data_IF_688017131697
#
_entry.id   IF_688017131697
#
_cell.length_a   1.000
_cell.length_b   1.000
_cell.length_c   1.000
_cell.angle_alpha   90.00
_cell.angle_beta   90.00
_cell.angle_gamma   90.00
#
_symmetry.space_group_name_H-M   'P 1'
#
loop_
_entity.id
_entity.type
_entity.pdbx_description
1 polymer ?
#
# COMPACT_ATOMS: atom_id res chain seq x y z
N UNK A 1 -19.25 -13.49 -3.85
CA UNK A 1 -19.25 -12.03 -2.98
C UNK A 1 -18.36 -10.94 -3.50
N UNK A 2 -18.63 -9.78 -3.72
CA UNK A 2 -18.85 -9.16 -5.03
C UNK A 2 -17.56 -7.66 -4.01
N UNK A 3 -17.14 -7.97 -3.02
CA UNK A 3 -16.32 -6.85 -1.94
C UNK A 3 -15.70 -6.96 -1.35
N UNK A 4 -14.56 -6.99 -1.23
CA UNK A 4 -13.62 -7.10 -0.13
C UNK A 4 -13.58 -6.51 1.16
N UNK A 5 -13.40 -5.17 0.98
CA UNK A 5 -13.64 -4.15 2.19
C UNK A 5 -15.47 -3.83 2.50
N UNK A 6 -15.84 -3.56 3.38
CA UNK A 6 -17.43 -3.17 4.09
C UNK A 6 -17.15 -2.06 2.78
N UNK A 7 -18.64 -1.79 2.30
CA UNK A 7 -19.07 -0.52 1.61
C UNK A 7 -17.57 -0.03 0.56
N UNK A 8 -17.03 -1.01 0.37
CA UNK A 8 -15.92 -0.81 -1.01
C UNK A 8 -16.48 0.15 -2.28
N UNK A 9 -17.66 0.11 -2.61
CA UNK A 9 -18.76 0.71 -3.83
C UNK A 9 -19.27 1.81 -3.18
N UNK A 10 -19.05 2.48 -2.17
CA UNK A 10 -19.50 3.71 -1.97
C UNK A 10 -18.89 4.75 -1.45
N UNK A 11 -18.66 5.49 -2.24
CA UNK A 11 -18.10 6.76 -1.73
C UNK A 11 -18.44 8.32 -1.83
N UNK A 12 -19.57 8.27 -0.62
CA UNK A 12 -20.10 9.53 0.03
C UNK A 12 -19.75 9.71 1.77
N UNK A 13 -20.67 10.65 1.80
CA UNK A 13 -20.59 10.37 3.34
C UNK A 13 -21.30 9.76 4.33
N UNK A 14 -22.06 8.51 3.47
CA UNK A 14 -22.76 7.37 4.14
C UNK A 14 -21.83 6.65 4.67
N UNK A 15 -20.47 6.63 4.69
CA UNK A 15 -19.11 6.07 5.23
C UNK A 15 -18.43 6.48 5.93
N UNK A 16 -17.62 5.87 6.53
CA UNK A 16 -16.76 6.95 7.92
C UNK A 16 -15.11 6.79 6.92
N UNK A 17 -14.69 5.44 6.36
CA UNK A 17 -13.36 5.80 5.26
C UNK A 17 -13.82 4.88 4.06
N UNK A 18 -13.50 5.30 2.70
CA UNK A 18 -13.78 5.29 1.53
C UNK A 18 -12.04 4.63 0.91
N UNK A 19 -12.02 2.77 0.78
CA UNK A 19 -10.86 2.46 0.16
C UNK A 19 -10.48 2.83 -0.87
N UNK A 20 -9.52 3.24 -1.40
CA UNK A 20 -8.72 3.26 -3.02
C UNK A 20 -7.49 3.19 -3.36
N UNK A 21 -7.15 2.50 -4.24
CA UNK A 21 -6.32 2.53 -4.92
C UNK A 21 -5.84 2.79 -6.07
N UNK A 22 -6.67 4.10 -6.32
CA UNK A 22 -6.20 5.00 -7.30
C UNK A 22 -5.50 6.51 -6.85
N UNK A 23 -4.86 7.26 -7.52
CA UNK A 23 -3.94 8.17 -7.31
C UNK A 23 -4.31 8.98 -8.30
N UNK A 24 -3.55 10.32 -7.82
CA UNK A 24 -3.62 11.66 -8.64
C UNK A 24 -4.24 12.85 -8.11
N UNK A 25 -4.15 14.04 -8.46
CA UNK A 25 -5.03 14.88 -8.20
C UNK A 25 -6.43 14.77 -7.69
N UNK A 26 -6.25 14.80 -8.95
CA UNK A 26 -8.47 14.62 -8.87
C UNK A 26 -8.64 13.09 -8.02
N UNK A 27 -7.71 12.40 -7.79
CA UNK A 27 -8.84 11.11 -6.91
C UNK A 27 -8.27 11.81 -5.10
N UNK A 28 -6.96 12.54 -5.07
CA UNK A 28 -6.48 13.17 -4.02
C UNK A 28 -7.96 14.28 -3.59
N UNK A 29 -8.46 15.46 -4.23
CA UNK A 29 -9.02 16.02 -4.29
C UNK A 29 -11.03 15.95 -3.26
N UNK A 30 -10.96 14.84 -4.07
CA UNK A 30 -12.12 13.81 -3.39
C UNK A 30 -12.35 13.37 -1.80
N UNK A 31 -11.11 13.79 -0.86
CA UNK A 31 -11.25 13.62 0.32
C UNK A 31 -10.86 14.66 1.20
N UNK A 32 -11.08 14.84 2.60
CA UNK A 32 -10.90 15.97 3.52
C UNK A 32 -9.69 15.20 4.35
N UNK A 33 -9.40 14.17 4.05
CA UNK A 33 -8.34 13.24 5.38
C UNK A 33 -8.17 12.20 4.81
N UNK A 34 -7.16 11.72 4.53
CA UNK A 34 -6.54 10.28 3.90
C UNK A 34 -5.40 9.41 4.98
N UNK A 35 -5.60 8.39 5.05
CA UNK A 35 -4.87 7.57 6.23
C UNK A 35 -4.11 6.81 4.85
N UNK A 36 -3.03 7.25 4.73
CA UNK A 36 -1.98 6.29 3.77
C UNK A 36 -0.97 5.04 4.35
N UNK A 37 -2.09 3.72 4.25
CA UNK A 37 -0.49 2.19 4.88
C UNK A 37 0.26 2.03 3.74
N UNK A 38 1.15 2.07 4.55
CA UNK A 38 2.57 1.77 3.54
C UNK A 38 3.08 1.04 4.11
N UNK A 39 3.43 -0.45 3.38
CA UNK A 39 3.85 -1.66 3.45
C UNK A 39 5.52 -1.57 3.14
N UNK A 40 6.31 -2.47 3.51
CA UNK A 40 7.16 -3.25 3.16
C UNK A 40 6.71 -3.27 1.46
N UNK A 41 7.80 -2.82 0.03
CA UNK A 41 7.50 -3.23 -1.47
C UNK A 41 7.58 -4.74 -1.17
N UNK A 42 8.64 -5.94 -1.31
CA UNK A 42 9.29 -6.93 -1.30
C UNK A 42 7.68 -7.57 -1.20
N UNK A 43 6.79 -7.21 0.21
CA UNK A 43 5.69 -7.92 1.14
C UNK A 43 4.70 -7.99 0.11
N UNK A 44 4.54 -6.28 -0.52
CA UNK A 44 3.18 -5.91 -0.75
C UNK A 44 3.07 -6.73 -2.45
N UNK A 45 4.00 -6.44 -2.96
CA UNK A 45 4.18 -7.10 -4.35
C UNK A 45 4.40 -8.71 -4.48
N UNK A 46 4.74 -9.46 -3.40
CA UNK A 46 4.30 -10.81 -3.38
C UNK A 46 3.22 -11.02 -3.09
N UNK A 47 2.40 -10.51 -2.26
CA UNK A 47 1.18 -10.58 -1.73
C UNK A 47 0.25 -10.41 -2.54
N UNK A 48 0.64 -9.30 -3.92
CA UNK A 48 -0.51 -8.76 -4.49
C UNK A 48 -0.15 -9.81 -6.18
N UNK A 49 1.14 -10.38 -6.08
CA UNK A 49 1.40 -11.68 -7.06
C UNK A 49 0.32 -12.89 -6.39
N UNK A 50 0.41 -13.26 -4.96
CA UNK A 50 -0.32 -14.41 -4.58
C UNK A 50 -1.70 -14.32 -4.55
N UNK A 51 -2.28 -12.91 -5.08
CA UNK A 51 -3.75 -12.33 -4.93
C UNK A 51 -3.93 -13.00 -6.65
N UNK A 52 -3.34 -12.41 -6.87
CA UNK A 52 -3.93 -12.38 -8.59
C UNK A 52 -3.59 -13.53 -9.35
N UNK A 53 -2.73 -14.85 -8.73
CA UNK A 53 -2.27 -15.82 -9.21
C UNK A 53 -3.05 -17.25 -8.61
N UNK A 54 -3.26 -16.82 -7.30
CA UNK A 54 -4.02 -17.38 -6.38
C UNK A 54 -5.25 -17.54 -5.92
N UNK A 55 -5.93 -15.99 -6.33
CA UNK A 55 -6.74 -15.47 -5.62
C UNK A 55 -6.63 -15.31 -4.16
N UNK A 56 -7.61 -14.33 -3.78
CA UNK A 56 -7.64 -13.72 -2.68
C UNK A 56 -7.21 -14.12 -1.51
N UNK A 57 -7.50 -15.62 -0.83
CA UNK A 57 -6.69 -15.97 0.09
C UNK A 57 -5.68 -17.16 -0.19
N UNK A 58 -5.68 -17.41 -1.33
CA UNK A 58 -4.34 -18.12 -2.11
C UNK A 58 -2.91 -17.96 -2.53
N UNK A 59 -2.06 -18.62 -3.17
CA UNK A 59 -0.57 -18.29 -2.88
C UNK A 59 -0.76 -18.44 -5.05
N UNK A 60 0.50 -17.95 -5.47
CA UNK A 60 0.96 -18.36 -6.42
C UNK A 60 1.66 -19.67 -6.21
N UNK A 61 1.52 -20.99 -7.39
CA UNK A 61 1.86 -21.79 -7.57
C UNK A 61 3.57 -21.41 -8.04
N UNK A 62 4.46 -22.21 -7.77
CA UNK A 62 6.38 -22.29 -7.98
C UNK A 62 6.60 -21.80 -9.58
N UNK A 63 5.61 -22.52 -10.14
CA UNK A 63 5.75 -22.36 -11.85
C UNK A 63 5.24 -21.00 -12.12
N UNK A 64 4.70 -20.21 -11.15
CA UNK A 64 4.26 -18.56 -11.83
C UNK A 64 5.44 -17.79 -11.91
N UNK A 65 6.49 -18.19 -10.93
CA UNK A 65 7.62 -17.65 -11.00
C UNK A 65 8.48 -17.86 -11.94
N UNK A 66 8.71 -18.80 -12.38
CA UNK A 66 9.19 -19.14 -13.56
C UNK A 66 8.47 -19.26 -14.73
N UNK A 67 7.39 -18.68 -15.10
CA UNK A 67 6.55 -18.67 -16.35
C UNK A 67 7.18 -17.86 -17.37
N UNK A 68 7.35 -18.30 -18.51
CA UNK A 68 8.08 -17.99 -19.70
C UNK A 68 9.85 -17.11 -19.34
N UNK A 69 10.06 -18.15 -18.73
CA UNK A 69 11.31 -18.06 -18.38
C UNK A 69 11.71 -17.17 -17.29
N UNK A 70 11.06 -16.65 -16.49
CA UNK A 70 10.81 -15.63 -15.37
C UNK A 70 10.20 -14.13 -15.76
N UNK A 71 10.14 -14.23 -17.17
CA UNK A 71 9.36 -12.79 -17.55
C UNK A 71 8.38 -12.28 -17.00
N UNK A 72 7.48 -13.17 -16.79
CA UNK A 72 6.46 -12.91 -16.38
C UNK A 72 6.54 -12.15 -15.12
N UNK A 73 6.94 -12.89 -13.90
CA UNK A 73 7.61 -12.32 -12.79
C UNK A 73 8.35 -10.96 -13.01
N UNK A 74 9.11 -11.04 -13.69
CA UNK A 74 10.36 -9.75 -13.62
C UNK A 74 9.30 -8.41 -14.44
N UNK A 75 8.17 -8.67 -15.42
CA UNK A 75 7.17 -7.74 -16.21
C UNK A 75 6.33 -7.34 -14.27
N UNK A 76 5.92 -7.97 -13.62
CA UNK A 76 5.05 -8.18 -12.70
C UNK A 76 5.69 -7.09 -11.51
N UNK A 77 6.96 -7.62 -11.14
CA UNK A 77 7.98 -7.00 -9.82
C UNK A 77 8.38 -5.37 -10.24
N UNK A 78 8.40 -5.09 -11.54
CA UNK A 78 8.78 -3.88 -12.46
C UNK A 78 7.40 -3.19 -12.59
N UNK A 79 6.49 -3.32 -12.70
CA UNK A 79 5.37 -2.96 -12.79
C UNK A 79 4.80 -2.66 -11.26
N UNK A 80 4.81 -3.42 -10.50
CA UNK A 80 4.28 -3.47 -8.81
C UNK A 80 4.72 -2.08 -8.11
N UNK A 81 6.34 -2.56 -7.94
CA UNK A 81 7.67 -1.50 -7.90
C UNK A 81 7.16 -0.52 -8.26
N UNK A 82 7.16 0.18 -9.04
CA UNK A 82 6.79 1.23 -9.82
C UNK A 82 4.78 2.03 -9.12
N UNK A 83 4.52 0.95 -9.18
CA UNK A 83 3.56 1.75 -9.37
C UNK A 83 2.74 1.67 -7.47
N UNK A 84 3.37 0.81 -6.73
CA UNK A 84 3.71 1.12 -5.28
C UNK A 84 4.66 2.62 -5.20
N UNK A 85 5.66 3.15 -5.36
CA UNK A 85 6.47 4.29 -5.49
C UNK A 85 5.59 4.95 -5.76
N UNK A 86 4.67 5.30 -7.20
CA UNK A 86 4.42 5.98 -7.72
C UNK A 86 2.99 6.67 -6.75
N UNK A 87 2.22 5.46 -6.19
CA UNK A 87 0.77 5.39 -5.40
C UNK A 87 1.30 6.37 -4.30
N UNK A 88 2.27 5.79 -3.37
CA UNK A 88 2.78 6.51 -2.12
C UNK A 88 3.62 8.18 -2.07
N UNK A 89 4.60 8.17 -3.11
CA UNK A 89 4.94 9.55 -3.36
C UNK A 89 3.79 10.56 -4.03
N UNK A 90 2.51 10.53 -4.71
CA UNK A 90 1.20 11.23 -5.02
C UNK A 90 0.50 11.38 -3.60
N UNK A 91 0.36 10.15 -2.61
CA UNK A 91 -0.19 10.55 -2.01
C UNK A 91 0.16 11.42 -0.44
N UNK A 92 1.48 10.68 -0.58
CA UNK A 92 2.04 12.34 0.13
C UNK A 92 1.80 13.67 -0.21
N UNK A 93 1.55 13.56 -1.29
CA UNK A 93 0.74 15.46 -1.62
C UNK A 93 -0.19 15.66 -1.56
N UNK A 94 -0.91 15.26 -0.43
CA UNK A 94 -2.29 15.38 -0.18
C UNK A 94 -2.36 16.26 1.22
N UNK A 95 -2.96 17.30 0.57
CA UNK A 95 -3.10 19.00 0.93
C UNK A 95 -3.72 19.14 2.45
N UNK A 96 -4.76 17.72 2.62
CA UNK A 96 -5.06 17.81 3.96
C UNK A 96 -4.35 17.24 5.03
N UNK A 97 -5.06 16.58 6.08
CA UNK A 97 -4.90 15.71 7.09
C UNK A 97 -4.38 14.78 6.59
N UNK A 98 -2.91 14.31 6.74
CA UNK A 98 -2.72 12.71 6.26
C UNK A 98 -1.87 12.03 7.50
N UNK A 99 -2.90 10.97 7.57
CA UNK A 99 -2.17 9.90 8.68
C UNK A 99 -1.02 8.96 8.25
N UNK A 100 0.36 8.76 8.26
CA UNK A 100 0.87 7.40 7.82
C UNK A 100 0.52 6.37 8.75
N UNK A 101 0.46 5.65 8.39
CA UNK A 101 0.10 3.79 9.11
C UNK A 101 1.13 3.19 8.51
N UNK A 102 2.60 2.43 9.06
CA UNK A 102 2.96 1.55 8.48
C UNK A 102 2.43 0.22 8.65
N UNK A 103 2.72 -0.61 7.79
CA UNK A 103 1.47 -1.75 7.95
C UNK A 103 2.17 -3.02 9.11
N UNK A 104 3.61 -2.98 9.09
CA UNK A 104 4.32 -3.55 9.94
C UNK A 104 4.01 -3.06 11.20
N UNK A 105 3.69 -1.61 11.80
CA UNK A 105 3.28 -1.29 13.29
C UNK A 105 1.92 -1.69 13.47
N UNK A 106 0.96 -2.11 12.53
CA UNK A 106 -0.19 -2.62 12.59
C UNK A 106 0.15 -4.07 12.97
N UNK A 107 0.91 -4.82 12.91
CA UNK A 107 1.19 -5.62 12.92
C UNK A 107 1.86 -6.12 14.45
N UNK A 108 2.55 -5.26 14.93
CA UNK A 108 3.52 -5.38 16.04
C UNK A 108 2.91 -4.67 17.38
N UNK A 109 1.96 -3.69 17.09
CA UNK A 109 1.41 -3.08 18.17
C UNK A 109 -0.37 -2.46 17.39
N UNK A 110 -0.91 -3.04 17.02
CA UNK A 110 -2.58 -3.30 16.66
C UNK A 110 -3.17 -2.37 17.75
N UNK A 111 -3.38 -2.60 18.59
CA UNK A 111 -4.36 -1.58 19.48
C UNK A 111 -4.30 -0.38 19.43
N UNK A 112 -2.54 0.14 19.58
CA UNK A 112 -2.61 1.78 19.72
C UNK A 112 -2.50 1.83 18.43
N UNK A 113 -1.78 1.45 17.51
CA UNK A 113 -1.95 1.95 16.02
C UNK A 113 -3.81 1.99 15.80
N UNK A 114 -4.77 1.28 16.40
CA UNK A 114 -5.92 1.36 16.25
C UNK A 114 -6.62 2.78 16.44
N UNK A 115 -6.21 2.85 18.22
CA UNK A 115 -6.15 4.07 18.40
C UNK A 115 -5.71 5.36 17.90
N UNK A 116 -5.04 5.34 17.55
CA UNK A 116 -4.37 6.50 16.40
C UNK A 116 -5.00 7.23 15.54
N UNK A 117 -5.71 5.53 14.76
CA UNK A 117 -6.67 5.59 13.64
C UNK A 117 -7.83 7.03 14.24
N UNK A 118 -8.56 5.70 15.36
CA UNK A 118 -9.76 6.56 15.21
C UNK A 118 -9.60 8.03 16.21
N UNK A 119 -8.57 7.86 16.55
CA UNK A 119 -8.28 9.59 17.48
C UNK A 119 -8.23 10.39 15.97
N UNK A 120 -7.24 10.01 14.76
CA UNK A 120 -7.60 10.88 13.57
C UNK A 120 -8.97 11.17 12.38
N UNK A 121 -9.66 9.84 12.77
CA UNK A 121 -10.86 9.93 12.32
C UNK A 121 -11.50 10.60 13.01
N UNK A 122 -11.87 11.23 14.07
CA UNK A 122 -12.32 12.06 14.61
C UNK A 122 -13.64 11.14 15.49
N UNK A 123 -13.06 9.27 15.56
CA UNK A 123 -14.70 8.99 15.74
C UNK A 123 -14.08 8.58 17.56
N UNK A 124 -15.29 8.97 18.05
CA UNK A 124 -15.37 8.37 19.54
C UNK A 124 -16.22 7.23 19.83
N UNK A 125 -15.18 6.23 19.79
CA UNK A 125 -15.78 4.57 20.05
C UNK A 125 -15.62 4.23 21.49
N UNK A 126 -16.56 3.50 21.91
CA UNK A 126 -16.30 3.23 23.74
C UNK A 126 -15.25 2.53 23.74
N UNK A 127 -14.93 2.11 25.09
CA UNK A 127 -13.86 1.08 25.96
C UNK A 127 -14.83 -0.17 25.15
N UNK A 128 -15.73 -0.49 25.71
CA UNK A 128 -16.73 -1.52 25.33
C UNK A 128 -16.79 -2.29 23.65
N UNK A 129 -16.92 -1.22 22.64
CA UNK A 129 -16.38 -1.63 21.52
C UNK A 129 -15.04 -1.76 20.95
N UNK A 130 -14.30 -0.88 21.67
CA UNK A 130 -12.85 -1.00 20.93
C UNK A 130 -12.56 -2.55 21.64
N UNK A 131 -12.68 -2.90 22.88
CA UNK A 131 -12.60 -4.08 23.26
C UNK A 131 -13.26 -5.50 22.51
N UNK A 132 -14.55 -5.12 21.92
CA UNK A 132 -15.33 -6.11 21.40
C UNK A 132 -14.10 -6.05 19.83
N UNK A 133 -13.45 -4.92 19.32
CA UNK A 133 -13.08 -5.51 17.90
C UNK A 133 -11.83 -6.00 18.19
N UNK A 134 -11.06 -5.54 18.86
CA UNK A 134 -9.86 -6.21 19.61
C UNK A 134 -10.19 -7.82 19.97
N UNK A 135 -11.07 -8.05 20.11
CA UNK A 135 -10.93 -9.43 20.42
C UNK A 135 -11.44 -10.56 18.71
N UNK A 136 -12.28 -9.47 17.72
CA UNK A 136 -11.97 -10.11 16.53
C UNK A 136 -11.13 -9.17 15.18
N UNK A 137 -9.99 -9.90 15.44
CA UNK A 137 -8.81 -9.20 14.89
C UNK A 137 -8.63 -9.66 13.38
N UNK A 138 -9.38 -11.05 12.64
CA UNK A 138 -9.58 -12.06 11.78
C UNK A 138 -10.19 -11.34 11.11
N UNK A 139 -10.39 -11.36 9.45
CA UNK A 139 -11.30 -11.14 8.72
C UNK A 139 -11.05 -12.22 7.82
N UNK A 140 -12.27 -12.61 7.03
CA UNK A 140 -12.12 -13.78 6.17
C UNK A 140 -11.40 -13.97 4.88
N UNK A 141 -10.75 -12.52 4.84
CA UNK A 141 -10.08 -12.03 3.81
C UNK A 141 -8.06 -12.81 4.11
N UNK A 142 -7.78 -13.22 5.52
CA UNK A 142 -6.79 -14.04 6.08
C UNK A 142 -6.33 -14.74 5.63
N UNK A 143 -5.17 -14.91 4.76
CA UNK A 143 -4.42 -15.17 3.64
C UNK A 143 -2.94 -16.62 5.22
N UNK A 144 -3.26 -17.80 5.08
CA UNK A 144 -1.82 -18.79 5.87
C UNK A 144 -0.83 -18.46 5.12
N UNK A 145 0.04 -17.97 6.41
CA UNK A 145 1.47 -17.72 5.81
C UNK A 145 2.36 -19.05 4.97
N UNK A 146 2.56 -18.98 4.07
CA UNK A 146 3.24 -19.98 3.10
C UNK A 146 4.52 -19.56 2.56
N UNK A 147 5.67 -19.70 3.48
CA UNK A 147 7.02 -19.28 2.68
C UNK A 147 7.44 -19.79 1.39
N UNK A 148 8.22 -18.94 0.68
CA UNK A 148 8.84 -19.62 -0.70
C UNK A 148 9.85 -20.21 -0.03
N UNK A 149 9.70 -21.93 -0.62
CA UNK A 149 11.31 -21.93 -0.58
C UNK A 149 12.69 -21.28 -1.16
N UNK A 150 12.27 -20.34 -2.31
CA UNK A 150 13.63 -19.99 -2.57
C UNK A 150 13.08 -18.39 -2.82
N UNK A 151 14.53 -17.36 -3.40
CA UNK A 151 14.07 -16.27 -3.48
C UNK A 151 13.55 -15.89 -4.88
N UNK A 152 12.27 -15.18 -4.81
CA UNK A 152 12.09 -15.17 -6.11
C UNK A 152 12.96 -13.92 -7.02
N UNK A 153 13.27 -12.92 -6.49
CA UNK A 153 13.97 -11.49 -6.58
C UNK A 153 15.53 -11.92 -7.26
N UNK A 154 15.71 -11.73 -8.00
CA UNK A 154 16.87 -11.25 -8.61
C UNK A 154 17.59 -10.49 -8.73
N UNK A 155 19.13 -10.87 -8.58
CA UNK A 155 19.67 -9.12 -8.04
C UNK A 155 19.18 -8.09 -8.65
N UNK A 156 18.27 -7.62 -10.03
CA UNK A 156 18.08 -6.91 -10.88
C UNK A 156 17.31 -6.53 -10.50
N UNK A 157 16.04 -7.30 -10.13
CA UNK A 157 14.59 -6.95 -9.89
C UNK A 157 15.08 -6.05 -8.10
N UNK A 158 15.76 -6.72 -7.00
CA UNK A 158 16.08 -6.11 -6.06
C UNK A 158 16.72 -4.68 -6.02
N UNK A 159 17.46 -4.30 -6.99
CA UNK A 159 18.29 -2.94 -7.29
C UNK A 159 17.29 -2.23 -7.63
N UNK A 160 16.29 -2.56 -8.37
CA UNK A 160 14.92 -1.99 -8.33
C UNK A 160 13.96 -1.61 -7.34
N UNK A 161 13.53 -2.28 -6.95
CA UNK A 161 12.31 -2.61 -6.05
C UNK A 161 13.27 -1.63 -4.30
N UNK A 162 14.72 -2.16 -4.13
CA UNK A 162 15.56 -1.44 -3.51
C UNK A 162 15.57 0.35 -3.73
N UNK A 163 15.95 0.66 -4.98
CA UNK A 163 15.94 2.48 -5.18
C UNK A 163 14.43 2.54 -5.17
N UNK A 164 13.28 2.13 -5.25
CA UNK A 164 12.13 2.64 -5.01
C UNK A 164 11.43 2.80 -3.62
N UNK A 165 12.26 2.11 -3.17
CA UNK A 165 11.43 1.79 -1.39
C UNK A 165 12.95 3.04 -0.64
N UNK A 166 14.01 3.17 -1.34
CA UNK A 166 14.94 4.37 -0.83
C UNK A 166 14.16 5.74 -1.33
N UNK A 167 13.38 6.00 -2.43
CA UNK A 167 12.94 7.21 -2.67
C UNK A 167 11.72 7.29 -1.41
N UNK A 168 10.81 5.98 -1.51
CA UNK A 168 9.88 6.68 -0.45
C UNK A 168 9.98 6.51 0.62
N UNK A 169 10.80 5.93 1.03
CA UNK A 169 11.21 6.14 2.52
C UNK A 169 12.32 7.28 3.01
N UNK A 170 12.85 8.21 1.88
CA UNK A 170 13.65 9.48 2.07
C UNK A 170 11.76 10.51 1.90
N UNK A 171 11.23 9.91 1.13
CA UNK A 171 10.14 11.28 0.89
C UNK A 171 9.05 11.31 2.00
N UNK A 172 9.00 9.95 2.71
CA UNK A 172 8.02 10.05 3.81
C UNK A 172 8.72 10.39 5.31
N UNK A 173 10.37 10.09 5.48
CA UNK A 173 10.69 10.69 6.23
C UNK A 173 10.76 12.45 6.28
N UNK A 174 11.17 13.21 5.59
CA UNK A 174 10.72 14.48 5.16
C UNK A 174 9.47 15.22 5.36
N UNK A 175 8.23 13.98 4.81
CA UNK A 175 7.20 14.95 5.68
C UNK A 175 6.91 14.20 7.06
N UNK A 176 7.56 13.52 7.84
CA UNK A 176 7.37 13.38 8.93
C UNK A 176 8.19 14.38 9.76
N UNK A 177 9.07 14.41 9.27
CA UNK A 177 9.65 15.59 9.63
C UNK A 177 9.06 17.41 9.38
N UNK A 178 7.95 17.45 8.70
CA UNK A 178 6.90 18.62 9.01
C UNK A 178 7.65 19.66 7.14
N UNK A 179 8.71 18.99 6.37
CA UNK A 179 8.97 19.14 5.01
C UNK A 179 7.74 19.11 4.08
N UNK A 180 8.36 19.85 3.43
CA UNK A 180 7.13 20.37 1.74
C UNK A 180 7.56 19.01 1.03
N UNK A 181 6.91 17.99 0.38
CA UNK A 181 6.69 16.83 -0.18
C UNK A 181 7.13 17.27 -1.34
N UNK A 182 6.44 18.63 -1.86
CA UNK A 182 6.78 18.86 -3.02
C UNK A 182 8.56 19.24 -3.62
N UNK A 183 9.09 20.23 -2.58
CA UNK A 183 10.84 20.30 -2.79
C UNK A 183 11.29 18.89 -2.44
N UNK A 184 10.71 18.50 -1.85
CA UNK A 184 11.56 16.52 -1.57
C UNK A 184 11.53 15.98 -3.08
N UNK A 185 10.10 15.90 -3.50
CA UNK A 185 10.06 14.87 -4.74
C UNK A 185 10.85 15.74 -6.38
N UNK A 186 10.74 16.89 -6.14
CA UNK A 186 11.56 18.12 -7.52
C UNK A 186 12.90 17.84 -7.03
N UNK A 187 13.43 17.48 -5.56
CA UNK A 187 14.91 17.40 -5.64
C UNK A 187 15.18 16.12 -6.09
N UNK A 188 14.19 14.93 -5.93
CA UNK A 188 14.43 13.54 -6.28
C UNK A 188 14.35 13.36 -8.26
N UNK A 189 13.40 14.37 -8.92
CA UNK A 189 13.43 14.43 -10.10
C UNK A 189 14.29 15.00 -10.73
N UNK A 190 14.92 15.88 -10.03
CA UNK A 190 16.17 16.49 -10.51
C UNK A 190 17.67 14.94 -10.96
N UNK A 191 17.22 13.65 -10.13
CA UNK A 191 18.02 12.59 -10.21
C UNK A 191 17.37 12.27 -11.14
N UNK A 192 16.99 12.53 -12.19
CA UNK A 192 16.62 11.23 -13.39
C UNK A 192 15.36 10.38 -13.74
N UNK A 193 14.27 10.93 -13.61
CA UNK A 193 13.50 9.48 -14.22
C UNK A 193 12.45 10.04 -15.16
N UNK A 194 12.98 9.12 -16.38
CA UNK A 194 12.25 8.69 -17.06
C UNK A 194 11.40 7.87 -16.94
N UNK A 195 10.95 7.75 -16.34
CA UNK A 195 9.83 6.51 -16.47
C UNK A 195 8.27 6.65 -16.62
N UNK A 196 8.31 5.82 -18.13
CA UNK A 196 6.51 6.05 -18.41
C UNK A 196 5.52 6.52 -18.08
N UNK A 197 4.83 6.86 -18.42
CA UNK A 197 3.31 7.16 -17.88
C UNK A 197 2.67 5.85 -18.10
N UNK A 198 2.89 4.79 -17.57
CA UNK A 198 1.89 3.51 -17.53
C UNK A 198 0.80 3.88 -16.36
N UNK A 199 -0.64 4.56 -16.44
CA UNK A 199 -1.76 4.72 -15.80
C UNK A 199 -1.55 2.57 -15.51
N UNK A 200 -1.74 2.07 -14.38
CA UNK A 200 -2.58 0.79 -14.33
C UNK A 200 -4.07 0.24 -15.02
N UNK A 201 -3.95 -0.35 -15.93
CA UNK A 201 -5.35 -0.73 -16.64
C UNK A 201 -5.84 -1.21 -15.68
N UNK A 202 -6.99 -0.65 -15.07
CA UNK A 202 -7.67 -1.00 -14.22
C UNK A 202 -8.83 -2.17 -15.12
N UNK A 203 -9.03 -3.10 -14.19
CA UNK A 203 -10.00 -4.54 -14.47
C UNK A 203 -11.07 -3.81 -13.56
#
# INVERSE_FOLDING_TARGET
MKNGFPAESVSNGSVVVVKTHEWGPEMRKGFSRAILVVRDPYLAIQAEFNRQSGGHIGHAQPDKYTRDGGRYWEKFVTNKALAWMNTTLDWLKFEGPLHLVFYEDLLDNLPEEMRRILEFLDLDVSESNFDCMMRHLDGIYKRRKRPLSFDPFTPKLRALVDRCKQLVERAVREVLAGGDVNVVLNNMNAFNFSFGHHKPVVR
#
